data_IF_014519232481
#
_entry.id   IF_014519232481
#
_cell.length_a   1.000
_cell.length_b   1.000
_cell.length_c   1.000
_cell.angle_alpha   90.00
_cell.angle_beta   90.00
_cell.angle_gamma   90.00
#
_symmetry.space_group_name_H-M   'P 1'
#
loop_
_entity.id
_entity.type
_entity.pdbx_description
1 polymer ?
#
# COMPACT_ATOMS: atom_id res chain seq x y z
N UNK A 1 -22.24 11.27 -21.36
CA UNK A 1 -22.46 10.12 -20.56
C UNK A 1 -23.94 10.04 -20.69
N UNK A 2 -24.56 8.44 -21.38
CA UNK A 2 -25.81 7.99 -21.24
C UNK A 2 -26.84 8.54 -19.79
N UNK A 3 -27.77 8.71 -19.87
CA UNK A 3 -28.62 9.09 -18.82
C UNK A 3 -29.34 7.74 -18.06
N UNK A 4 -29.71 7.08 -19.13
CA UNK A 4 -30.21 5.54 -18.27
C UNK A 4 -29.17 4.79 -18.08
N UNK A 5 -29.20 4.25 -16.66
CA UNK A 5 -28.35 3.33 -16.22
C UNK A 5 -28.75 1.85 -16.63
N UNK A 6 -29.83 1.23 -17.02
CA UNK A 6 -29.93 0.28 -18.13
C UNK A 6 -28.91 -0.37 -19.44
N UNK A 7 -28.51 1.05 -20.05
CA UNK A 7 -27.92 1.16 -21.36
C UNK A 7 -25.76 1.20 -20.20
N UNK A 8 -26.09 2.21 -19.81
CA UNK A 8 -24.72 2.43 -18.85
C UNK A 8 -24.18 1.11 -18.07
N UNK A 9 -24.82 0.65 -17.20
CA UNK A 9 -24.20 -1.06 -16.68
C UNK A 9 -23.93 -1.85 -18.33
N UNK A 10 -24.61 -2.73 -18.65
CA UNK A 10 -24.13 -3.63 -19.57
C UNK A 10 -22.86 -2.87 -20.84
N UNK A 11 -23.06 -1.24 -20.81
CA UNK A 11 -22.07 -1.17 -21.73
C UNK A 11 -20.35 -1.22 -20.44
N UNK A 12 -20.73 -0.46 -19.23
CA UNK A 12 -19.50 -0.46 -18.58
C UNK A 12 -18.60 -2.25 -18.39
N UNK A 13 -19.92 -2.92 -18.05
CA UNK A 13 -19.58 -4.66 -18.09
C UNK A 13 -18.66 -5.26 -19.08
N UNK A 14 -19.46 -4.89 -20.72
CA UNK A 14 -18.65 -5.04 -21.69
C UNK A 14 -17.08 -3.74 -21.63
N UNK A 15 -17.24 -3.17 -21.41
CA UNK A 15 -15.65 -2.69 -21.40
C UNK A 15 -14.65 -2.84 -20.28
N UNK A 16 -15.29 -3.35 -18.97
CA UNK A 16 -14.39 -3.91 -18.18
C UNK A 16 -13.97 -5.47 -18.12
N UNK A 17 -14.93 -6.22 -19.24
CA UNK A 17 -14.44 -7.52 -19.86
C UNK A 17 -13.50 -7.42 -20.83
N UNK A 18 -13.22 -6.19 -21.76
CA UNK A 18 -12.65 -5.80 -22.45
C UNK A 18 -10.88 -5.87 -21.65
N UNK A 19 -10.74 -5.02 -20.86
CA UNK A 19 -9.53 -4.55 -20.02
C UNK A 19 -9.25 -5.28 -19.05
N UNK A 20 -9.59 -7.19 -19.48
CA UNK A 20 -9.10 -8.20 -18.46
C UNK A 20 -8.15 -9.01 -20.02
N UNK A 21 -8.29 -8.24 -20.69
CA UNK A 21 -7.13 -8.79 -21.73
C UNK A 21 -5.77 -8.51 -21.14
N UNK A 22 -5.13 -9.06 -22.62
CA UNK A 22 -3.77 -8.48 -22.52
C UNK A 22 -3.56 -6.70 -22.48
N UNK A 23 -2.33 -6.42 -22.47
CA UNK A 23 -2.01 -5.15 -22.58
C UNK A 23 -2.43 -3.95 -23.91
N UNK A 24 -2.59 -4.81 -24.96
CA UNK A 24 -2.57 -4.52 -26.24
C UNK A 24 -4.42 -4.49 -26.28
N UNK A 25 -5.33 -5.43 -25.73
CA UNK A 25 -6.56 -4.96 -25.69
C UNK A 25 -6.74 -3.71 -25.01
N UNK A 26 -6.19 -3.79 -23.13
CA UNK A 26 -6.32 -3.17 -22.42
C UNK A 26 -6.05 -1.65 -23.48
N UNK A 27 -4.99 -1.06 -23.85
CA UNK A 27 -4.91 -0.34 -24.64
C UNK A 27 -5.46 0.73 -26.01
N UNK A 28 -6.72 -0.80 -26.60
CA UNK A 28 -7.71 -0.64 -27.51
C UNK A 28 -8.50 0.68 -26.66
N UNK A 29 -8.83 0.34 -25.44
CA UNK A 29 -10.04 0.87 -24.26
C UNK A 29 -9.31 2.43 -24.37
N UNK A 30 -8.23 2.36 -23.95
CA UNK A 30 -7.77 3.36 -23.06
C UNK A 30 -7.57 4.67 -24.34
N UNK A 31 -7.13 3.89 -25.75
CA UNK A 31 -6.98 5.32 -26.84
C UNK A 31 -8.60 5.56 -27.21
N UNK A 32 -9.62 4.98 -27.01
CA UNK A 32 -10.92 5.22 -26.86
C UNK A 32 -11.69 6.50 -25.80
N UNK A 33 -10.67 7.36 -25.35
CA UNK A 33 -10.58 7.99 -24.27
C UNK A 33 -11.73 7.14 -22.73
N UNK A 34 -11.74 6.33 -22.47
CA UNK A 34 -12.15 5.74 -21.44
C UNK A 34 -12.06 6.11 -19.69
N UNK A 35 -10.78 6.56 -19.73
CA UNK A 35 -10.32 7.25 -18.55
C UNK A 35 -11.10 8.24 -17.81
N UNK A 36 -11.40 9.22 -18.37
CA UNK A 36 -12.89 10.64 -18.43
C UNK A 36 -14.07 9.70 -17.98
N UNK A 37 -14.25 9.12 -18.65
CA UNK A 37 -15.87 8.45 -19.22
C UNK A 37 -15.82 7.56 -17.32
N UNK A 38 -14.64 7.07 -17.05
CA UNK A 38 -14.53 5.90 -15.82
C UNK A 38 -14.03 7.17 -14.85
N UNK A 39 -13.47 7.99 -14.65
CA UNK A 39 -13.77 9.06 -13.34
C UNK A 39 -15.15 9.28 -12.75
N UNK A 40 -15.72 10.12 -14.55
CA UNK A 40 -16.98 10.15 -13.70
C UNK A 40 -18.29 9.25 -13.31
N UNK A 41 -18.17 8.08 -13.91
CA UNK A 41 -18.53 7.02 -13.49
C UNK A 41 -18.00 6.56 -11.50
N UNK A 42 -16.89 7.02 -11.53
CA UNK A 42 -16.53 6.51 -9.65
C UNK A 42 -17.31 7.41 -9.35
N UNK A 43 -17.59 8.27 -9.19
CA UNK A 43 -18.64 9.44 -8.49
C UNK A 43 -20.71 9.25 -8.62
N UNK A 44 -20.60 8.34 -9.29
CA UNK A 44 -22.37 7.90 -9.87
C UNK A 44 -22.68 7.99 -8.41
N UNK A 45 -24.01 8.15 -8.18
CA UNK A 45 -24.74 7.72 -7.27
C UNK A 45 -24.88 6.41 -6.68
N UNK A 46 -25.15 5.65 -8.18
CA UNK A 46 -25.33 4.03 -7.78
C UNK A 46 -24.35 3.15 -7.58
N UNK A 47 -24.13 2.71 -5.99
CA UNK A 47 -23.15 1.70 -5.49
C UNK A 47 -22.65 0.54 -6.73
N UNK A 48 -23.17 -0.23 -7.74
CA UNK A 48 -23.28 -0.70 -8.57
C UNK A 48 -22.65 -0.19 -9.24
N UNK A 49 -22.67 0.74 -10.04
CA UNK A 49 -22.06 1.61 -11.21
C UNK A 49 -20.52 1.30 -10.63
N UNK A 50 -20.33 2.29 -9.44
CA UNK A 50 -19.08 2.34 -8.51
C UNK A 50 -18.18 1.18 -8.50
N UNK A 51 -18.83 0.35 -8.11
CA UNK A 51 -18.14 -1.23 -7.81
C UNK A 51 -17.34 -1.27 -9.17
N UNK A 52 -18.44 -1.60 -10.46
CA UNK A 52 -17.89 -1.60 -11.61
C UNK A 52 -17.13 -0.83 -11.96
N UNK A 53 -17.29 0.39 -12.11
CA UNK A 53 -15.94 1.42 -12.56
C UNK A 53 -14.94 1.07 -11.85
N UNK A 54 -14.47 1.14 -10.28
CA UNK A 54 -13.66 0.28 -10.02
C UNK A 54 -12.90 -1.09 -10.23
N UNK A 55 -13.80 -1.96 -10.48
CA UNK A 55 -13.17 -3.42 -11.14
C UNK A 55 -12.62 -2.81 -12.67
N UNK A 56 -12.84 -1.95 -13.26
CA UNK A 56 -12.86 -1.78 -14.54
C UNK A 56 -11.04 -0.86 -14.60
N UNK A 57 -10.97 0.01 -13.64
CA UNK A 57 -9.82 0.36 -13.39
C UNK A 57 -9.06 -0.43 -12.67
N UNK A 58 -9.11 -1.35 -11.92
CA UNK A 58 -7.98 -2.66 -11.24
C UNK A 58 -7.67 -3.63 -12.22
N UNK A 59 -8.56 -3.68 -13.00
CA UNK A 59 -7.88 -4.24 -14.21
C UNK A 59 -6.79 -3.80 -14.97
N UNK A 60 -7.14 -2.34 -15.80
CA UNK A 60 -6.29 -1.01 -15.94
C UNK A 60 -5.24 -0.85 -15.26
N UNK A 61 -5.27 -0.84 -14.12
CA UNK A 61 -4.19 -0.65 -13.44
C UNK A 61 -3.18 -2.08 -12.84
N UNK A 62 -3.63 -3.32 -13.57
CA UNK A 62 -2.78 -4.38 -13.69
C UNK A 62 -2.15 -4.58 -14.97
N UNK A 63 -2.14 -3.72 -15.62
CA UNK A 63 -1.12 -3.66 -16.96
C UNK A 63 0.13 -2.94 -17.20
N UNK A 64 0.50 -2.35 -17.85
CA UNK A 64 1.85 -1.72 -18.04
C UNK A 64 2.00 -0.57 -17.27
N UNK A 65 3.25 -0.33 -17.09
CA UNK A 65 3.58 0.98 -16.43
C UNK A 65 3.11 2.37 -16.83
N UNK A 66 2.53 2.27 -18.20
CA UNK A 66 2.43 3.09 -19.26
C UNK A 66 0.84 3.13 -18.84
N UNK A 67 -0.16 2.52 -18.83
CA UNK A 67 -1.12 2.54 -18.38
C UNK A 67 -1.37 2.72 -16.84
N UNK A 68 -0.82 2.14 -15.96
CA UNK A 68 -0.67 2.93 -14.66
C UNK A 68 -0.41 4.67 -15.25
N UNK A 69 0.51 5.19 -15.41
CA UNK A 69 0.32 6.42 -16.07
C UNK A 69 -0.66 7.03 -16.51
N UNK A 70 -1.10 6.74 -17.07
CA UNK A 70 -2.34 6.79 -18.09
C UNK A 70 -3.63 7.03 -17.04
N UNK A 71 -3.68 6.65 -15.72
CA UNK A 71 -4.51 6.51 -14.41
C UNK A 71 -4.00 7.34 -13.82
N UNK A 72 -3.01 7.47 -13.52
CA UNK A 72 -2.31 8.72 -12.89
C UNK A 72 -2.58 10.30 -13.52
N UNK A 73 -2.48 10.20 -14.65
CA UNK A 73 -2.77 11.37 -15.59
C UNK A 73 -4.25 11.66 -15.91
N UNK A 74 -5.37 10.90 -15.38
CA UNK A 74 -6.98 11.23 -15.34
C UNK A 74 -7.02 11.51 -14.10
N UNK A 75 -5.98 11.32 -12.96
CA UNK A 75 -6.51 11.96 -11.84
C UNK A 75 -7.65 10.96 -11.08
N UNK A 76 -7.37 9.74 -11.37
CA UNK A 76 -8.46 8.54 -10.55
C UNK A 76 -8.29 8.20 -9.27
N UNK A 77 -6.71 8.18 -9.16
CA UNK A 77 -6.45 7.36 -7.58
C UNK A 77 -6.70 8.27 -6.49
N UNK A 78 -7.07 10.09 -5.94
CA UNK A 78 -7.77 10.14 -5.10
C UNK A 78 -9.07 10.05 -4.77
N UNK A 79 -9.76 9.62 -6.15
CA UNK A 79 -11.31 9.08 -6.01
C UNK A 79 -11.31 7.46 -5.53
N UNK A 80 -10.76 6.89 -5.85
CA UNK A 80 -10.22 5.69 -5.69
C UNK A 80 -9.68 5.39 -4.12
N UNK A 81 -9.34 6.89 -3.42
CA UNK A 81 -8.61 6.58 -2.11
C UNK A 81 -9.59 6.96 -1.48
N UNK A 82 -10.43 7.74 -1.49
CA UNK A 82 -11.62 8.16 -1.30
C UNK A 82 -12.71 6.89 -0.85
N UNK A 83 -12.93 6.49 -2.05
CA UNK A 83 -14.09 4.82 -2.12
C UNK A 83 -13.30 4.08 -1.13
N UNK A 84 -12.11 3.73 -0.93
CA UNK A 84 -11.38 3.14 -0.56
C UNK A 84 -11.90 2.98 0.84
N UNK A 85 -12.03 4.47 1.68
CA UNK A 85 -12.19 4.76 3.02
C UNK A 85 -13.77 4.49 2.98
N UNK A 86 -14.61 5.08 2.43
CA UNK A 86 -15.91 6.04 2.46
C UNK A 86 -16.90 5.12 1.94
N UNK A 87 -16.93 4.29 1.18
CA UNK A 87 -17.50 3.54 0.09
C UNK A 87 -18.24 2.03 1.03
N UNK A 88 -19.40 1.17 0.41
CA UNK A 88 -19.75 -0.09 0.96
C UNK A 88 -18.58 -0.71 0.34
N UNK A 89 -18.37 -1.54 1.63
CA UNK A 89 -17.40 -2.53 1.87
C UNK A 89 -17.07 -3.62 -0.09
N UNK A 90 -17.72 -3.62 -0.33
CA UNK A 90 -18.13 -4.26 -1.70
C UNK A 90 -17.44 -3.93 -3.08
N UNK A 91 -17.22 -2.18 -2.52
CA UNK A 91 -16.91 -1.42 -3.49
C UNK A 91 -15.73 -0.81 -3.39
N UNK A 92 -15.35 -1.13 -1.56
CA UNK A 92 -13.77 -0.74 -1.60
C UNK A 92 -12.97 -1.93 -1.76
N UNK A 93 -13.56 -3.14 -1.86
CA UNK A 93 -12.72 -4.21 -2.28
C UNK A 93 -12.52 -4.25 -4.17
N UNK A 94 -13.04 -3.64 -4.73
CA UNK A 94 -12.26 -3.21 -5.82
C UNK A 94 -11.54 -2.31 -6.02
N UNK A 95 -11.46 -0.59 -5.28
CA UNK A 95 -10.62 0.02 -4.80
C UNK A 95 -9.52 -0.14 -4.54
N UNK A 96 -9.33 -1.34 -3.60
CA UNK A 96 -7.99 -2.50 -3.05
C UNK A 96 -7.48 -2.82 -3.97
N UNK A 97 -7.92 -3.91 -4.62
CA UNK A 97 -7.14 -4.24 -5.88
C UNK A 97 -6.37 -3.86 -7.15
N UNK A 98 -7.41 -2.21 -7.59
CA UNK A 98 -6.69 -1.26 -8.03
C UNK A 98 -5.34 -0.35 -7.35
N UNK A 99 -5.26 -0.31 -6.32
CA UNK A 99 -3.75 0.62 -5.57
C UNK A 99 -2.80 -0.79 -5.70
N UNK A 100 -3.29 -1.97 -5.34
CA UNK A 100 -2.48 -2.75 -5.39
C UNK A 100 -1.61 -3.05 -6.30
N UNK A 101 -2.46 -3.34 -7.67
CA UNK A 101 -2.36 -3.72 -8.88
C UNK A 101 -0.92 -2.72 -9.12
N UNK A 102 -1.81 -1.52 -8.93
CA UNK A 102 -0.89 0.26 -9.09
C UNK A 102 0.80 -0.21 -8.28
N UNK A 103 0.60 -0.50 -7.12
CA UNK A 103 1.38 -1.14 -6.25
C UNK A 103 2.72 -2.02 -7.09
N UNK A 104 2.14 -3.28 -7.19
CA UNK A 104 2.37 -4.32 -8.02
C UNK A 104 3.57 -4.09 -8.86
N UNK A 105 3.00 -3.15 -10.35
CA UNK A 105 3.87 -2.97 -11.50
C UNK A 105 4.22 -1.89 -11.79
N UNK A 106 4.15 -0.65 -10.57
CA UNK A 106 4.25 0.83 -10.92
C UNK A 106 5.93 0.79 -10.76
N UNK A 107 6.62 1.89 -11.32
CA UNK A 107 7.65 2.96 -10.80
C UNK A 107 7.91 3.42 -9.78
N UNK A 108 9.12 3.23 -9.24
CA UNK A 108 9.41 4.61 -7.99
C UNK A 108 8.70 5.49 -7.39
N UNK A 109 8.54 6.14 -8.71
CA UNK A 109 7.99 7.51 -8.75
C UNK A 109 6.59 7.59 -8.51
N UNK A 110 5.90 6.30 -9.49
CA UNK A 110 3.99 6.13 -9.47
C UNK A 110 3.91 5.56 -8.04
N UNK A 111 4.74 4.88 -7.50
CA UNK A 111 4.43 4.21 -6.31
C UNK A 111 4.32 5.68 -5.03
N UNK A 112 5.69 6.60 -5.43
CA UNK A 112 5.44 7.62 -4.15
C UNK A 112 4.29 8.48 -4.41
N UNK A 113 4.23 8.71 -5.25
CA UNK A 113 2.70 9.18 -6.04
C UNK A 113 1.44 8.66 -5.28
N UNK A 114 1.20 7.60 -5.16
CA UNK A 114 0.54 6.98 -4.03
C UNK A 114 0.35 7.26 -2.50
N UNK A 115 1.51 7.24 -2.45
CA UNK A 115 2.04 7.39 -0.97
C UNK A 115 1.28 9.09 -0.50
N UNK A 116 2.04 9.52 -1.50
CA UNK A 116 1.84 10.96 -1.58
C UNK A 116 0.22 11.48 -0.74
N UNK A 117 -0.87 10.58 -1.84
CA UNK A 117 -2.45 11.00 -1.64
C UNK A 117 -2.68 9.91 -0.38
N UNK A 118 -1.49 9.54 0.63
CA UNK A 118 -2.18 8.79 1.61
C UNK A 118 -3.33 7.67 1.45
N UNK A 119 -2.41 6.60 0.90
CA UNK A 119 -2.94 5.82 0.11
C UNK A 119 -3.04 4.29 1.65
N UNK A 120 -1.56 4.69 2.25
CA UNK A 120 -1.25 3.62 3.39
C UNK A 120 -2.38 3.54 4.12
N UNK A 121 -2.83 4.44 4.73
CA UNK A 121 -3.95 4.48 5.93
C UNK A 121 -5.46 3.89 5.41
N UNK A 122 -5.94 3.92 4.80
CA UNK A 122 -7.22 3.23 3.88
C UNK A 122 -7.27 1.85 3.62
N UNK A 123 -5.34 1.69 3.47
CA UNK A 123 -4.55 0.03 2.86
C UNK A 123 -4.75 -0.51 4.31
N UNK A 124 -3.71 -0.41 5.52
CA UNK A 124 -4.23 -0.74 6.70
C UNK A 124 -5.20 -0.81 7.70
N UNK A 125 -6.57 0.47 7.26
CA UNK A 125 -7.63 -0.31 7.67
C UNK A 125 -8.04 -1.70 7.49
N UNK A 126 -7.62 -2.16 5.83
CA UNK A 126 -8.70 -3.22 5.53
C UNK A 126 -7.87 -4.66 6.17
N UNK A 127 -6.65 -4.21 6.76
CA UNK A 127 -6.26 -5.64 7.92
C UNK A 127 -7.33 -6.11 8.51
N UNK A 128 -8.24 -5.24 9.10
CA UNK A 128 -8.66 -6.25 10.24
C UNK A 128 -10.18 -6.78 9.85
N UNK A 129 -10.37 -6.19 8.35
CA UNK A 129 -11.72 -6.89 7.72
C UNK A 129 -11.80 -8.49 7.57
N UNK A 130 -12.99 -9.14 8.04
CA UNK A 130 -13.13 -10.47 7.73
C UNK A 130 -13.01 -11.40 6.70
N UNK A 131 -12.49 -10.48 5.21
CA UNK A 131 -12.90 -11.18 3.86
C UNK A 131 -11.04 -11.45 3.89
N UNK A 132 -10.73 -12.50 4.24
CA UNK A 132 -9.26 -12.97 4.45
C UNK A 132 -8.72 -12.45 2.78
N UNK A 133 -9.25 -12.82 1.53
CA UNK A 133 -8.57 -11.88 0.67
C UNK A 133 -8.24 -10.62 0.21
N UNK A 134 -9.09 -9.44 1.33
CA UNK A 134 -9.22 -8.39 0.89
C UNK A 134 -7.71 -8.30 1.99
N UNK A 135 -7.58 -8.95 3.16
CA UNK A 135 -6.07 -8.65 3.98
C UNK A 135 -5.04 -9.36 3.03
N UNK A 136 -5.53 -10.21 2.46
CA UNK A 136 -4.19 -10.56 1.70
C UNK A 136 -3.58 -9.47 0.45
N UNK A 137 -5.01 -8.86 -0.02
CA UNK A 137 -4.41 -7.68 -1.32
C UNK A 137 -3.86 -6.51 -0.14
N UNK A 138 -4.24 -6.35 0.84
CA UNK A 138 -3.79 -5.27 1.22
C UNK A 138 -2.51 -5.18 2.52
N UNK A 139 -1.94 -6.30 2.51
CA UNK A 139 -1.24 -6.90 2.99
C UNK A 139 0.36 -7.08 1.60
N UNK A 140 -0.59 -7.49 0.51
CA UNK A 140 1.11 -7.15 -0.97
C UNK A 140 1.37 -5.85 -1.33
N UNK A 141 -0.36 -4.78 -1.25
CA UNK A 141 0.03 -3.95 -1.52
C UNK A 141 1.14 -3.20 -0.50
N UNK A 142 0.66 -3.09 1.14
CA UNK A 142 1.69 -2.26 2.12
C UNK A 142 3.12 -3.33 1.67
N UNK A 143 3.27 -4.32 1.37
CA UNK A 143 4.78 -4.90 1.22
C UNK A 143 5.29 -4.40 -0.36
N UNK A 144 4.73 -3.86 -1.09
CA UNK A 144 5.40 -3.14 -2.39
C UNK A 144 5.62 -2.35 -2.02
N UNK A 145 5.11 -1.56 -1.26
CA UNK A 145 5.63 -0.02 -0.68
C UNK A 145 6.44 0.16 0.49
N UNK A 146 6.98 -1.15 1.07
CA UNK A 146 7.66 -1.22 1.85
C UNK A 146 9.62 -1.62 1.16
N UNK A 147 8.79 -2.47 0.00
CA UNK A 147 10.15 -3.19 -0.69
C UNK A 147 10.88 -1.71 -1.35
N UNK A 148 9.93 -1.14 -1.92
CA UNK A 148 10.35 0.43 -2.74
C UNK A 148 11.10 1.28 -1.64
N UNK A 149 10.58 1.39 -0.47
CA UNK A 149 10.99 1.81 0.80
C UNK A 149 12.60 1.71 1.54
N UNK A 150 12.72 -0.18 1.15
CA UNK A 150 13.98 -0.65 1.43
C UNK A 150 14.80 -0.47 0.10
N UNK A 151 14.28 -0.08 -1.15
CA UNK A 151 15.77 0.13 -1.75
C UNK A 151 16.08 1.78 -1.73
N UNK A 152 15.01 2.53 -1.34
CA UNK A 152 14.96 3.96 -1.11
C UNK A 152 16.55 4.25 -0.41
N UNK A 153 16.48 3.53 0.64
CA UNK A 153 17.31 3.76 2.30
C UNK A 153 18.63 3.03 2.03
N UNK A 154 18.82 1.69 0.96
CA UNK A 154 19.66 1.91 0.56
C UNK A 154 20.24 2.51 -0.39
N UNK A 155 19.69 3.06 -1.48
CA UNK A 155 20.37 4.38 -2.50
C UNK A 155 20.63 5.98 -1.97
N UNK A 156 19.82 5.85 -0.95
CA UNK A 156 20.01 7.31 -0.27
C UNK A 156 20.88 7.06 0.91
N UNK A 157 21.52 5.87 1.31
CA UNK A 157 22.47 5.40 2.56
C UNK A 157 21.77 6.18 3.92
N UNK A 158 20.35 6.47 4.51
CA UNK A 158 19.70 6.30 5.61
C UNK A 158 19.69 5.55 6.11
N UNK A 159 19.52 4.39 5.83
CA UNK A 159 19.29 2.70 6.59
C UNK A 159 17.89 2.72 6.85
N UNK A 160 17.54 3.81 6.80
CA UNK A 160 15.60 4.54 7.61
C UNK A 160 14.84 4.06 5.92
N UNK A 161 13.91 3.54 6.43
CA UNK A 161 12.91 3.08 5.22
C UNK A 161 11.64 3.95 5.98
N UNK A 162 11.22 4.74 4.41
CA UNK A 162 10.09 6.10 5.19
C UNK A 162 8.97 5.55 5.46
N UNK A 163 8.81 4.29 4.54
CA UNK A 163 7.39 4.01 4.78
C UNK A 163 6.99 3.23 6.23
N UNK A 164 8.07 2.84 6.49
CA UNK A 164 7.81 2.00 7.90
C UNK A 164 7.40 3.02 8.96
N UNK A 165 7.35 3.81 9.00
CA UNK A 165 7.20 5.35 9.79
C UNK A 165 5.34 5.37 9.54
N UNK A 166 5.59 5.65 8.51
CA UNK A 166 3.80 6.23 7.44
C UNK A 166 3.18 4.57 8.20
N UNK A 167 2.95 3.41 8.04
CA UNK A 167 2.86 2.67 8.55
C UNK A 167 2.44 2.79 9.90
N UNK A 168 2.76 2.90 10.80
CA UNK A 168 3.23 2.65 12.51
C UNK A 168 1.88 4.25 12.53
N UNK A 169 2.19 5.25 12.07
CA UNK A 169 1.47 6.66 12.34
C UNK A 169 -0.06 5.52 11.60
N UNK A 170 -0.17 4.99 10.57
CA UNK A 170 -1.86 4.17 10.83
C UNK A 170 -2.14 3.37 11.18
N UNK A 171 -1.12 3.02 12.59
CA UNK A 171 -1.84 1.41 13.21
C UNK A 171 -1.77 0.56 12.62
N UNK A 172 -1.17 0.67 11.42
CA UNK A 172 -0.56 -0.24 10.55
C UNK A 172 0.21 -1.79 10.94
N UNK A 173 1.48 -1.29 11.88
CA UNK A 173 2.30 -2.60 12.23
C UNK A 173 1.36 -3.02 13.44
N UNK A 174 0.82 -2.10 14.56
CA UNK A 174 -0.10 -3.03 15.28
C UNK A 174 -1.12 -4.55 14.49
N UNK A 175 -1.64 -3.72 13.60
CA UNK A 175 -2.74 -4.65 12.90
C UNK A 175 -1.97 -5.78 11.77
N UNK A 176 -0.99 -5.62 11.88
CA UNK A 176 0.03 -7.01 11.39
C UNK A 176 0.18 -7.70 12.43
N UNK A 177 1.14 -7.44 13.38
CA UNK A 177 0.75 -8.22 14.71
C UNK A 177 -0.28 -8.71 14.86
N UNK A 178 -1.73 -8.30 14.51
CA UNK A 178 -2.56 -8.95 15.35
C UNK A 178 -2.96 -10.34 14.48
N UNK A 179 -2.73 -9.92 13.35
CA UNK A 179 -2.92 -10.91 12.28
C UNK A 179 -1.73 -12.22 12.01
N UNK A 180 -0.90 -12.06 12.97
CA UNK A 180 0.18 -13.57 13.89
C UNK A 180 -0.71 -14.33 14.65
N UNK A 181 -2.43 -14.50 15.13
CA UNK A 181 -3.22 -14.85 15.13
C UNK A 181 -3.87 -15.48 14.78
N UNK A 182 -4.17 -14.85 12.91
CA UNK A 182 -5.11 -15.17 11.94
C UNK A 182 -5.34 -16.87 11.58
N UNK A 183 -6.39 -17.00 11.60
CA UNK A 183 -6.78 -19.03 10.98
C UNK A 183 -6.12 -19.17 9.88
N UNK A 184 -6.12 -18.23 9.02
CA UNK A 184 -5.57 -18.36 7.38
C UNK A 184 -3.75 -18.46 7.50
N UNK A 185 -2.90 -19.54 7.44
CA UNK A 185 -1.59 -19.82 7.27
C UNK A 185 -1.12 -18.62 6.55
N UNK A 186 -1.79 -18.50 5.36
CA UNK A 186 -0.87 -17.96 4.81
C UNK A 186 -0.97 -16.79 5.35
N UNK A 187 -1.91 -16.09 5.68
CA UNK A 187 -2.01 -14.15 6.37
C UNK A 187 -0.77 -14.03 7.45
N UNK A 188 -1.04 -15.11 8.22
CA UNK A 188 -0.29 -15.72 9.36
C UNK A 188 1.20 -15.54 9.28
N UNK A 189 1.64 -16.31 7.93
CA UNK A 189 3.20 -16.33 7.60
C UNK A 189 3.63 -14.48 6.83
N UNK A 190 2.48 -14.29 6.31
CA UNK A 190 2.73 -13.18 5.32
C UNK A 190 2.95 -11.84 6.50
N UNK A 191 2.09 -11.99 7.33
CA UNK A 191 1.93 -10.81 8.69
C UNK A 191 3.41 -10.83 9.55
N UNK A 192 3.93 -12.85 9.75
CA UNK A 192 5.16 -12.33 9.97
C UNK A 192 6.45 -12.03 9.23
N UNK A 193 6.76 -12.77 8.20
CA UNK A 193 8.10 -12.16 7.16
C UNK A 193 7.93 -10.92 7.20
N UNK A 194 6.66 -10.39 7.30
CA UNK A 194 6.72 -8.22 7.31
C UNK A 194 7.45 -7.71 8.24
N UNK A 195 6.48 -8.51 9.46
CA UNK A 195 7.37 -8.04 10.74
C UNK A 195 8.69 -7.92 10.88
N UNK A 196 9.58 -9.12 10.76
CA UNK A 196 10.47 -9.98 10.79
C UNK A 196 11.72 -8.82 9.57
N UNK A 197 11.27 -9.04 8.37
CA UNK A 197 12.16 -8.27 7.78
C UNK A 197 12.31 -6.83 7.57
N UNK A 198 11.06 -5.73 7.91
CA UNK A 198 10.81 -4.26 8.14
C UNK A 198 10.63 -3.97 9.62
N UNK A 199 10.17 -4.55 9.69
CA UNK A 199 10.36 -4.11 11.73
C UNK A 199 10.98 -4.18 13.02
N UNK A 200 11.72 -5.16 12.30
CA UNK A 200 12.28 -6.38 13.33
C UNK A 200 13.35 -5.21 14.11
N UNK A 201 13.77 -5.42 15.06
CA UNK A 201 14.86 -4.24 15.63
C UNK A 201 16.27 -5.41 15.07
N UNK A 202 16.69 -4.60 14.59
CA UNK A 202 17.99 -5.04 14.00
C UNK A 202 18.95 -5.19 15.45
N UNK A 203 19.29 -6.63 16.04
CA UNK A 203 19.72 -6.30 17.48
C UNK A 203 20.14 -5.26 17.77
N UNK A 204 19.80 -4.82 18.87
CA UNK A 204 20.10 -3.69 19.93
C UNK A 204 21.57 -3.85 19.87
N UNK A 205 22.56 -2.93 19.29
CA UNK A 205 23.77 -2.81 19.63
C UNK A 205 24.72 -4.07 20.36
N UNK A 206 25.23 -4.56 20.00
CA UNK A 206 26.02 -5.26 21.02
C UNK A 206 26.89 -4.99 21.46
N UNK A 207 27.30 -3.44 21.91
CA UNK A 207 27.93 -2.37 22.41
C UNK A 207 26.97 -2.08 23.96
N UNK A 208 26.32 -2.22 24.10
CA UNK A 208 25.47 -1.97 25.42
C UNK A 208 25.17 -2.80 26.36
N UNK A 209 25.68 -4.05 26.30
CA UNK A 209 25.76 -5.01 26.88
C UNK A 209 26.88 -5.01 28.33
N UNK A 210 26.74 -4.63 29.27
CA UNK A 210 27.85 -4.39 30.46
C UNK A 210 28.98 -5.53 30.52
N UNK A 211 30.06 -5.34 30.81
CA UNK A 211 31.05 -6.30 30.80
C UNK A 211 30.93 -7.07 32.21
N UNK A 212 30.96 -8.09 32.59
CA UNK A 212 31.04 -8.53 33.50
C UNK A 212 32.36 -8.45 33.92
N UNK A 213 32.65 -8.40 34.73
CA UNK A 213 34.55 -8.59 35.43
C UNK A 213 34.33 -9.32 36.20
N UNK A 214 35.01 -10.48 35.56
CA UNK A 214 35.04 -11.96 36.31
C UNK A 214 35.75 -12.42 37.05
N UNK A 215 36.59 -10.94 37.79
CA UNK A 215 37.11 -11.06 39.24
C UNK A 215 36.79 -10.95 40.12
N UNK A 216 35.31 -10.33 40.17
CA UNK A 216 34.81 -9.37 40.98
C UNK A 216 32.93 -9.82 41.03
N UNK A 217 32.70 -9.99 40.25
CA UNK A 217 31.17 -10.18 40.00
C UNK A 217 30.04 -9.14 40.22
N UNK A 218 30.77 -7.99 39.47
CA UNK A 218 30.09 -6.76 39.29
C UNK A 218 30.01 -5.96 37.83
N UNK A 219 29.02 -5.65 37.56
CA UNK A 219 28.63 -5.14 36.20
C UNK A 219 29.31 -3.74 35.75
N UNK A 220 29.90 -3.69 35.27
CA UNK A 220 30.61 -2.59 34.92
C UNK A 220 29.86 -1.60 33.73
N UNK A 221 29.37 -0.33 33.87
CA UNK A 221 28.54 0.29 33.13
C UNK A 221 29.77 1.40 32.35
N UNK A 222 30.06 1.15 31.07
CA UNK A 222 31.09 1.86 30.19
C UNK A 222 30.29 3.62 30.45
N UNK A 223 30.96 4.92 31.32
CA UNK A 223 30.76 6.18 31.49
C UNK A 223 30.69 6.12 30.02
N UNK A 224 30.51 7.10 28.68
CA UNK A 224 30.17 7.69 27.64
C UNK A 224 31.18 9.15 28.42
N UNK A 225 32.46 9.24 28.59
CA UNK A 225 32.44 10.81 28.79
C UNK A 225 32.53 11.36 27.47
N UNK A 226 31.37 12.24 27.32
CA UNK A 226 30.81 13.01 26.77
C UNK A 226 31.92 14.45 26.45
N UNK A 227 32.42 15.20 25.87
CA UNK A 227 33.46 16.37 25.54
C UNK A 227 32.51 17.30 26.88
N UNK A 228 33.17 17.30 28.13
CA UNK A 228 33.16 18.37 28.87
C UNK A 228 33.66 19.88 28.02
N UNK A 229 33.21 20.50 27.45
CA UNK A 229 33.32 21.74 26.97
C UNK A 229 33.08 22.97 28.14
N UNK A 230 34.45 23.62 28.13
CA UNK A 230 34.79 24.23 29.26
C UNK A 230 32.97 25.54 29.75
N UNK A 231 32.47 25.72 30.94
CA UNK A 231 32.76 26.54 31.12
C UNK A 231 33.44 27.39 32.20
N UNK A 232 34.34 28.48 31.46
CA UNK A 232 35.06 29.73 32.43
C UNK A 232 34.22 30.96 32.22
N UNK A 233 33.86 30.91 34.20
CA UNK A 233 33.35 32.15 34.99
C UNK A 233 33.60 33.49 34.02
#
# INVERSE_FOLDING_TARGET
MHGDYKVVSPALRAVGNIVTGDDIQTQVILNCSALPCLLHLLSSPKESIKKEACWTVSNITAGNRAQIQAVIDANIFPVLIEILQKAEFRTRKEAAWAITNATSGGTPEQIRYLVSLNCIKPMCDLLTVMDSKIVQVSLNGLENILRLGEQESKQNGTGINPYCALIEEAYGLDKIEFLQSHENQEIYQKAFDLIEHYFGVEEEDATIAPQVDQNQDQYIFQQHHGPMDRFQL
#
